data_IF_389092307991
#
_entry.id   IF_389092307991
#
_cell.length_a   1.000
_cell.length_b   1.000
_cell.length_c   1.000
_cell.angle_alpha   90.00
_cell.angle_beta   90.00
_cell.angle_gamma   90.00
#
_symmetry.space_group_name_H-M   'P 1'
#
loop_
_entity.id
_entity.type
_entity.pdbx_description
1 polymer ?
#
# COMPACT_ATOMS: atom_id res chain seq x y z
N UNK A 1 9.56 12.72 -18.45
CA UNK A 1 8.91 12.08 -19.08
C UNK A 1 8.72 10.68 -18.81
N UNK A 2 9.47 9.82 -18.82
CA UNK A 2 9.67 8.50 -18.77
C UNK A 2 9.73 8.25 -16.88
N UNK A 3 9.81 8.82 -16.34
CA UNK A 3 9.95 8.78 -14.90
C UNK A 3 8.43 9.18 -14.49
N UNK A 4 7.29 9.85 -15.47
CA UNK A 4 5.95 10.06 -14.77
C UNK A 4 5.55 8.63 -15.31
N UNK A 5 5.80 7.94 -16.44
CA UNK A 5 5.69 6.38 -16.46
C UNK A 5 5.52 5.36 -15.07
N UNK A 6 6.50 5.96 -14.18
CA UNK A 6 6.17 5.12 -13.33
C UNK A 6 5.33 5.20 -12.30
N UNK A 7 4.82 6.59 -12.28
CA UNK A 7 3.97 7.07 -11.31
C UNK A 7 2.62 7.62 -12.29
N UNK A 8 2.42 6.64 -13.00
CA UNK A 8 1.18 7.49 -13.78
C UNK A 8 0.14 6.91 -12.90
N UNK A 9 -0.75 7.72 -12.46
CA UNK A 9 -1.85 8.04 -12.09
C UNK A 9 -2.92 7.08 -12.79
N UNK A 10 -2.65 6.82 -14.11
CA UNK A 10 -3.65 6.01 -14.63
C UNK A 10 -4.45 4.92 -14.05
N UNK A 11 -2.93 3.64 -13.25
CA UNK A 11 -3.14 3.10 -12.73
C UNK A 11 -4.24 2.67 -11.47
N UNK A 12 -4.75 1.97 -11.14
CA UNK A 12 -5.75 1.32 -9.75
C UNK A 12 -4.95 1.00 -8.99
N UNK A 13 -3.54 0.25 -9.81
CA UNK A 13 -3.43 -0.46 -8.40
C UNK A 13 -1.84 0.32 -7.91
N UNK A 14 -1.72 1.73 -8.08
CA UNK A 14 -0.70 2.47 -7.24
C UNK A 14 -1.33 3.57 -6.59
N UNK A 15 -1.03 3.62 -5.48
CA UNK A 15 -1.33 5.14 -4.59
C UNK A 15 -0.22 5.81 -3.91
N UNK A 16 -0.57 7.12 -3.72
CA UNK A 16 0.62 8.46 -3.93
C UNK A 16 0.42 8.74 -1.99
N UNK A 17 1.30 9.17 -1.32
CA UNK A 17 1.63 9.74 -0.66
C UNK A 17 2.82 10.92 0.02
N UNK A 18 2.16 11.82 0.17
CA UNK A 18 3.55 12.75 0.19
C UNK A 18 4.37 12.56 1.34
N UNK A 19 3.72 11.72 2.66
CA UNK A 19 5.17 11.33 3.11
C UNK A 19 4.17 10.14 3.82
N UNK A 20 5.11 9.07 4.63
CA UNK A 20 5.01 8.01 5.59
C UNK A 20 4.15 8.85 7.41
N UNK A 21 3.01 8.14 7.16
CA UNK A 21 2.03 8.68 8.34
C UNK A 21 2.28 8.25 9.89
N UNK A 22 2.40 9.05 10.67
CA UNK A 22 2.80 8.09 11.78
C UNK A 22 1.79 7.30 12.06
N UNK A 23 0.80 6.99 11.89
CA UNK A 23 0.13 5.70 12.34
C UNK A 23 -0.03 4.93 11.17
N UNK A 24 0.36 3.38 11.26
CA UNK A 24 0.38 2.71 10.11
C UNK A 24 -0.81 2.33 9.72
N UNK A 25 -2.02 2.48 10.01
CA UNK A 25 -3.68 2.18 9.77
C UNK A 25 -3.97 3.16 8.65
N UNK A 26 -3.22 4.00 8.64
CA UNK A 26 -4.01 5.27 7.46
C UNK A 26 -3.23 4.60 5.89
N UNK A 27 -2.38 4.05 6.20
CA UNK A 27 -1.86 3.15 4.72
C UNK A 27 -2.27 1.33 4.54
N UNK A 28 -2.67 1.20 6.10
CA UNK A 28 -2.41 -0.46 6.28
C UNK A 28 -3.74 -1.04 5.37
N UNK A 29 -5.03 -0.35 5.00
CA UNK A 29 -6.32 -0.53 4.26
C UNK A 29 -5.92 -1.04 2.88
N UNK A 30 -4.71 0.13 2.14
CA UNK A 30 -4.64 -0.52 1.18
C UNK A 30 -3.87 -1.18 0.99
N UNK A 31 -2.76 -1.47 1.84
CA UNK A 31 -1.85 -3.13 2.11
C UNK A 31 -2.96 -4.20 1.33
N UNK A 32 -3.88 -4.15 2.61
CA UNK A 32 -4.77 -5.90 2.22
C UNK A 32 -5.18 -5.36 1.14
N UNK A 33 -6.06 -4.67 0.99
CA UNK A 33 -6.33 -4.28 -0.13
C UNK A 33 -5.71 -4.63 -1.70
N UNK A 34 -4.53 -4.26 -1.91
CA UNK A 34 -3.73 -4.86 -2.45
C UNK A 34 -3.25 -6.59 -2.71
N UNK A 35 -3.33 -6.88 -1.80
CA UNK A 35 -3.10 -8.47 -1.34
C UNK A 35 -4.68 -9.16 -1.68
N UNK A 36 -5.71 -8.51 -1.44
CA UNK A 36 -7.15 -9.21 -2.20
C UNK A 36 -7.23 -9.21 -2.94
N UNK A 37 -6.53 -8.17 -3.76
CA UNK A 37 -6.83 -7.78 -5.54
C UNK A 37 -5.56 -8.43 -6.23
N UNK A 38 -5.13 -7.28 -7.07
CA UNK A 38 -4.17 -7.45 -8.05
C UNK A 38 -2.60 -7.30 -7.69
N UNK A 39 -2.60 -6.75 -6.43
CA UNK A 39 -1.39 -5.98 -5.98
C UNK A 39 -1.60 -4.99 -5.95
N UNK A 40 -0.24 -3.78 -6.13
CA UNK A 40 -0.20 -2.66 -5.94
C UNK A 40 1.08 -2.08 -5.61
N UNK A 41 1.28 -0.87 -5.35
CA UNK A 41 2.32 -0.04 -4.90
C UNK A 41 1.82 0.84 -3.66
N UNK A 42 2.30 1.22 -3.33
CA UNK A 42 2.08 2.78 -2.49
C UNK A 42 3.50 2.90 -2.73
N UNK A 43 3.73 4.76 -2.96
CA UNK A 43 4.31 5.70 -2.93
C UNK A 43 4.77 7.11 -1.92
N UNK A 44 5.66 7.00 -1.03
CA UNK A 44 5.74 7.90 -0.25
C UNK A 44 7.10 8.66 -1.09
N UNK A 45 6.52 10.11 -0.91
CA UNK A 45 7.09 11.35 -0.93
C UNK A 45 6.14 11.91 -2.49
N UNK A 46 5.17 11.39 -2.87
CA UNK A 46 4.88 12.14 -4.11
C UNK A 46 3.35 12.92 -3.58
N UNK A 47 2.74 13.74 -4.26
CA UNK A 47 2.06 14.68 -3.97
C UNK A 47 0.55 13.85 -4.44
N UNK A 48 -0.11 13.47 -3.84
CA UNK A 48 -1.45 12.29 -4.43
C UNK A 48 -2.71 13.34 -6.02
N UNK A 49 -2.64 14.75 -5.35
CA UNK A 49 -3.42 15.50 -6.39
C UNK A 49 -2.45 15.36 -7.71
N UNK A 50 -0.93 16.50 -7.75
CA UNK A 50 -0.58 17.19 -8.47
C UNK A 50 0.29 16.04 -9.37
N UNK A 51 0.54 14.86 -8.47
CA UNK A 51 1.72 14.25 -8.77
C UNK A 51 3.49 14.22 -8.92
N UNK A 52 3.20 15.83 -8.32
CA UNK A 52 4.78 16.29 -8.27
C UNK A 52 5.50 15.34 -6.75
N UNK A 53 6.56 14.99 -7.53
CA UNK A 53 7.56 14.45 -6.57
C UNK A 53 8.42 15.55 -5.86
N UNK A 54 7.94 15.22 -4.34
CA UNK A 54 8.23 16.16 -3.39
C UNK A 54 9.52 15.20 -2.57
N UNK A 55 9.61 14.18 -2.64
CA UNK A 55 10.55 13.65 -2.25
C UNK A 55 10.58 12.90 -0.21
N UNK A 56 11.54 12.76 0.10
CA UNK A 56 11.42 11.98 1.52
C UNK A 56 12.67 12.75 2.07
N UNK A 57 13.04 12.98 3.34
CA UNK A 57 14.25 13.10 3.80
C UNK A 57 14.55 12.21 3.92
N UNK A 58 16.12 12.30 3.53
CA UNK A 58 16.93 10.64 3.22
C UNK A 58 17.48 10.16 4.92
N UNK A 59 17.51 11.37 5.81
CA UNK A 59 18.08 11.01 7.15
C UNK A 59 17.36 9.93 8.35
N UNK A 60 17.99 9.06 8.30
CA UNK A 60 17.15 8.21 9.31
C UNK A 60 15.90 7.02 7.83
N UNK A 61 16.26 7.09 6.61
CA UNK A 61 15.42 6.43 5.37
C UNK A 61 15.60 5.53 6.22
N UNK A 62 16.51 4.90 6.47
CA UNK A 62 16.64 3.12 6.31
C UNK A 62 15.61 2.38 7.10
N UNK A 63 15.58 3.27 8.07
CA UNK A 63 14.87 3.13 9.31
C UNK A 63 13.26 3.02 9.29
N UNK A 64 13.03 3.96 9.05
CA UNK A 64 11.77 4.19 8.18
C UNK A 64 11.05 3.16 7.27
N UNK A 65 12.23 2.81 6.21
CA UNK A 65 11.89 1.55 5.50
C UNK A 65 11.40 0.31 6.43
N UNK A 66 12.42 0.38 7.29
CA UNK A 66 12.42 -1.35 8.35
C UNK A 66 11.06 -0.76 8.65
N UNK A 67 10.82 0.43 9.37
CA UNK A 67 9.67 0.62 9.79
C UNK A 67 7.97 0.39 9.66
N UNK A 68 7.95 0.36 7.97
CA UNK A 68 7.03 0.19 7.14
C UNK A 68 7.40 -1.21 6.75
N UNK A 69 8.46 -2.14 6.62
CA UNK A 69 8.13 -3.68 6.82
C UNK A 69 7.57 -4.41 7.75
N UNK A 70 8.32 -3.78 9.15
CA UNK A 70 7.56 -3.92 10.34
C UNK A 70 5.67 -4.20 10.55
N UNK A 71 5.33 -2.80 10.31
CA UNK A 71 4.16 -2.40 10.60
C UNK A 71 3.36 -3.25 9.53
N UNK A 72 3.70 -3.67 8.23
CA UNK A 72 2.93 -4.23 7.85
C UNK A 72 3.02 -5.74 8.24
N UNK A 73 3.77 -6.33 8.13
CA UNK A 73 4.42 -7.89 8.52
C UNK A 73 3.38 -8.20 10.02
N UNK A 74 3.37 -7.33 10.83
CA UNK A 74 3.05 -6.93 12.44
C UNK A 74 1.18 -6.96 11.89
N UNK A 75 0.88 -6.30 11.26
CA UNK A 75 -0.73 -5.91 11.38
C UNK A 75 -1.73 -6.97 10.68
N UNK A 76 -0.94 -7.72 9.57
CA UNK A 76 -1.79 -8.02 8.27
C UNK A 76 -2.18 -9.81 8.69
N UNK A 77 -2.92 -10.36 8.94
CA UNK A 77 -3.45 -12.02 8.91
C UNK A 77 -4.20 -12.48 7.59
N UNK A 78 -4.02 -13.18 6.76
CA UNK A 78 -2.10 -13.94 6.89
C UNK A 78 -1.28 -12.46 6.68
N UNK A 79 -0.21 -13.51 6.94
CA UNK A 79 0.93 -12.04 7.15
C UNK A 79 1.37 -11.81 5.41
N UNK A 80 1.71 -10.32 5.02
CA UNK A 80 2.27 -9.56 4.27
C UNK A 80 3.68 -9.23 4.07
N UNK A 81 3.86 -9.86 3.16
CA UNK A 81 5.86 -9.53 3.08
C UNK A 81 5.84 -8.34 2.43
N UNK A 82 5.84 -7.40 2.24
CA UNK A 82 6.50 -6.42 1.43
C UNK A 82 7.80 -6.00 0.69
N UNK A 83 7.69 -5.62 -0.45
CA UNK A 83 8.80 -5.16 -0.74
C UNK A 83 9.07 -3.62 -0.86
N UNK A 84 10.31 -3.15 -0.12
CA UNK A 84 10.10 -1.78 0.05
C UNK A 84 11.78 -1.20 -0.31
N UNK A 85 11.59 -0.30 -1.47
CA UNK A 85 12.74 -0.10 -2.24
C UNK A 85 12.56 1.38 -2.28
N UNK A 86 13.73 2.06 -2.16
CA UNK A 86 13.93 3.46 -2.86
C UNK A 86 14.44 3.72 -4.12
N UNK A 87 13.81 4.92 -4.36
CA UNK A 87 13.83 5.31 -5.81
C UNK A 87 14.24 6.65 -5.97
N UNK A 88 14.89 7.03 -6.47
CA UNK A 88 15.38 8.61 -7.10
C UNK A 88 15.17 8.63 -8.34
N UNK A 89 14.61 9.76 -8.36
CA UNK A 89 13.55 10.69 -8.89
C UNK A 89 13.94 11.96 -9.24
N UNK A 90 14.15 13.11 -9.87
CA UNK A 90 14.59 14.06 -10.28
C UNK A 90 15.47 14.54 -8.96
N UNK A 91 16.67 13.71 -8.90
CA UNK A 91 17.17 14.04 -7.42
C UNK A 91 16.70 13.88 -6.36
N UNK A 92 15.52 13.68 -6.11
CA UNK A 92 14.03 13.21 -5.29
C UNK A 92 14.43 11.87 -4.95
N UNK A 93 14.07 11.55 -3.72
CA UNK A 93 14.05 10.24 -3.32
C UNK A 93 12.75 9.62 -2.62
N UNK A 94 12.22 9.01 -3.19
CA UNK A 94 11.09 8.40 -2.64
C UNK A 94 11.08 6.88 -2.35
N UNK A 95 9.97 6.19 -1.48
CA UNK A 95 9.71 5.17 -0.92
C UNK A 95 8.74 4.62 -1.56
N UNK A 96 9.03 3.34 -2.40
CA UNK A 96 8.15 2.45 -3.01
C UNK A 96 7.58 1.26 -1.96
N UNK A 97 6.63 0.75 -2.17
CA UNK A 97 6.01 0.07 -1.40
C UNK A 97 5.31 -0.95 -2.13
N UNK A 98 5.70 -2.60 -2.29
CA UNK A 98 5.32 -3.04 -3.16
C UNK A 98 4.90 -3.96 -2.48
N UNK A 99 3.29 -4.43 -3.40
CA UNK A 99 2.33 -5.79 -1.97
C UNK A 99 1.82 -6.55 -3.84
N UNK A 100 2.23 -7.65 -3.67
CA UNK A 100 1.98 -8.63 -4.38
C UNK A 100 1.11 -9.56 -4.04
N UNK A 101 -0.17 -9.64 -5.10
CA UNK A 101 -1.52 -10.56 -4.94
C UNK A 101 -1.11 -11.86 -3.66
N UNK A 102 -2.19 -11.86 -2.90
CA UNK A 102 -1.49 -12.90 -2.00
C UNK A 102 -2.41 -14.17 -2.38
N UNK A 103 -1.82 -15.26 -1.80
CA UNK A 103 -2.51 -16.45 -2.52
C UNK A 103 -3.56 -17.01 -1.44
N UNK A 104 -3.59 -16.40 -0.29
CA UNK A 104 -4.65 -17.02 0.71
C UNK A 104 -5.85 -15.84 1.48
N UNK A 105 -6.21 -15.41 0.27
CA UNK A 105 -7.45 -14.19 1.02
C UNK A 105 -8.48 -14.85 1.58
N UNK A 106 -9.23 -14.27 2.25
CA UNK A 106 -8.91 -13.22 2.21
C UNK A 106 -7.66 -12.58 3.62
N UNK A 107 -7.38 -11.28 3.40
CA UNK A 107 -6.35 -10.26 4.11
C UNK A 107 -6.65 -9.19 4.82
N UNK A 108 -6.79 -9.57 6.08
CA UNK A 108 -7.22 -8.39 6.56
C UNK A 108 -6.32 -7.89 7.92
N UNK A 109 -6.66 -6.29 7.93
CA UNK A 109 -6.31 -5.97 9.06
C UNK A 109 -6.12 -6.63 10.45
N UNK A 110 -5.25 -7.21 11.29
CA UNK A 110 -5.70 -8.25 12.32
C UNK A 110 -6.61 -7.89 13.70
N UNK A 111 -5.44 -6.36 14.05
CA UNK A 111 -6.26 -5.84 14.97
C UNK A 111 -8.02 -5.80 14.69
N UNK A 112 -8.22 -5.48 13.69
CA UNK A 112 -9.59 -5.28 13.42
C UNK A 112 -10.52 -6.56 13.63
N UNK A 113 -9.87 -7.37 12.91
CA UNK A 113 -10.56 -8.87 12.59
C UNK A 113 -11.17 -9.25 11.17
N UNK A 114 -11.42 -10.06 10.91
CA UNK A 114 -11.77 -10.23 9.24
C UNK A 114 -13.17 -9.69 9.08
N UNK A 115 -14.22 -9.65 10.01
CA UNK A 115 -15.05 -8.33 8.99
C UNK A 115 -14.72 -7.03 9.30
N UNK A 116 -14.10 -6.93 10.44
CA UNK A 116 -14.08 -5.17 10.16
C UNK A 116 -12.76 -4.83 9.33
N UNK A 117 -12.26 -5.69 9.15
CA UNK A 117 -10.25 -5.26 9.01
C UNK A 117 -10.22 -5.72 7.10
N UNK A 118 -11.24 -6.19 6.11
CA UNK A 118 -10.63 -6.87 5.28
C UNK A 118 -11.57 -5.72 3.93
N UNK A 119 -10.70 -5.34 3.35
CA UNK A 119 -10.56 -4.25 2.47
C UNK A 119 -10.41 -4.79 1.01
N UNK A 120 -11.31 -4.39 -0.13
CA UNK A 120 -10.45 -4.81 -1.56
C UNK A 120 -10.31 -3.28 -2.15
N UNK A 121 -9.76 -3.37 -3.56
CA UNK A 121 -9.44 -2.58 -4.23
C UNK A 121 -10.70 -2.12 -5.34
N UNK A 122 -11.59 -0.96 -5.22
CA UNK A 122 -12.36 -0.65 -6.30
C UNK A 122 -12.07 0.56 -7.71
N UNK A 123 -11.32 0.43 -8.10
CA UNK A 123 -11.20 1.45 -9.63
C UNK A 123 -10.19 2.72 -8.82
N UNK A 124 -9.30 2.00 -8.38
CA UNK A 124 -8.39 2.85 -7.81
C UNK A 124 -8.63 3.55 -6.17
N UNK A 125 -9.69 2.62 -5.49
CA UNK A 125 -9.97 2.99 -4.32
C UNK A 125 -10.16 1.94 -3.67
N UNK A 126 -9.85 2.16 -2.11
CA UNK A 126 -9.69 1.33 -1.12
C UNK A 126 -11.16 1.27 -0.40
N UNK A 127 -12.02 -0.10 -0.06
CA UNK A 127 -12.85 0.03 0.03
C UNK A 127 -13.16 -1.49 1.39
N UNK A 128 -13.74 -0.84 1.79
CA UNK A 128 -14.24 -2.07 3.21
C UNK A 128 -15.07 -3.34 2.38
N UNK A 129 -14.62 -4.21 2.65
CA UNK A 129 -15.54 -5.70 2.44
C UNK A 129 -16.76 -5.66 3.02
N UNK A 130 -18.25 -5.89 2.29
CA UNK A 130 -18.94 -6.00 3.25
C UNK A 130 -19.63 -7.45 3.18
N UNK A 131 -20.39 -8.10 4.08
CA UNK A 131 -20.23 -9.54 4.32
C UNK A 131 -20.72 -9.91 3.31
N UNK A 132 -21.58 -10.12 2.25
CA UNK A 132 -21.45 -10.93 1.09
C UNK A 132 -20.93 -11.35 0.29
N UNK A 133 -20.15 -9.71 0.35
CA UNK A 133 -19.02 -9.95 -0.88
C UNK A 133 -17.75 -10.13 0.12
N UNK A 134 -17.57 -10.82 1.44
CA UNK A 134 -16.80 -11.25 2.34
C UNK A 134 -16.49 -12.72 1.76
N UNK A 135 -18.08 -13.25 1.66
CA UNK A 135 -18.03 -14.92 1.41
C UNK A 135 -17.66 -15.00 -0.13
N UNK A 136 -17.70 -14.21 -0.85
CA UNK A 136 -17.57 -14.30 -2.35
C UNK A 136 -15.55 -14.36 -2.42
N UNK A 137 -14.99 -13.74 -1.42
CA UNK A 137 -13.72 -13.59 -1.35
C UNK A 137 -12.96 -14.88 -1.01
N UNK A 138 -13.47 -15.59 0.24
CA UNK A 138 -13.23 -16.57 0.39
C UNK A 138 -13.36 -17.75 -0.32
N UNK A 139 -14.59 -17.63 -1.39
CA UNK A 139 -14.66 -18.81 -2.18
C UNK A 139 -14.02 -18.50 -3.47
N UNK A 140 -12.90 -17.59 -3.72
CA UNK A 140 -12.10 -17.31 -4.89
C UNK A 140 -10.97 -18.29 -4.29
#
# INVERSE_FOLDING_TARGET
MKENMLFSGESKNIEYKVTVPDKSEKYMKTVVAFANGKGGKIVFGVDDKTLEIVGMNTENIYKTMDAITNAISDACEPAIRPDVALQTVKDKTVIVVEILPGAQRPYYIKSHGMIDGTYVRVSGTTRHVEGYMLKELILE
#
